data_IF_458464375754
#
_entry.id   IF_458464375754
#
_cell.length_a   1.000
_cell.length_b   1.000
_cell.length_c   1.000
_cell.angle_alpha   90.00
_cell.angle_beta   90.00
_cell.angle_gamma   90.00
#
_symmetry.space_group_name_H-M   'P 1'
#
loop_
_entity.id
_entity.type
_entity.pdbx_description
1 polymer ?
#
# COMPACT_ATOMS: atom_id res chain seq x y z
N UNK A 1 -28.80 16.78 -71.80
CA UNK A 1 -27.08 16.67 -71.87
C UNK A 1 -26.77 16.95 -70.27
N UNK A 2 -26.50 16.13 -69.14
CA UNK A 2 -25.29 15.49 -69.59
C UNK A 2 -23.88 16.13 -69.83
N UNK A 3 -22.47 16.31 -68.61
CA UNK A 3 -22.19 15.43 -67.54
C UNK A 3 -20.45 16.18 -67.09
N UNK A 4 -19.85 15.62 -65.99
CA UNK A 4 -19.69 15.29 -65.15
C UNK A 4 -19.47 16.22 -63.73
N UNK A 5 -20.13 15.74 -61.81
CA UNK A 5 -19.57 14.72 -61.40
C UNK A 5 -18.22 14.70 -61.07
N UNK A 6 -18.04 14.67 -59.49
CA UNK A 6 -17.35 13.57 -58.42
C UNK A 6 -15.40 14.43 -58.08
N UNK A 7 -15.25 15.13 -57.30
CA UNK A 7 -14.13 15.27 -56.45
C UNK A 7 -14.71 15.64 -55.30
N UNK A 8 -15.18 14.91 -54.03
CA UNK A 8 -14.59 13.77 -53.33
C UNK A 8 -13.21 13.74 -52.76
N UNK A 9 -13.23 13.31 -51.15
CA UNK A 9 -11.83 12.95 -50.19
C UNK A 9 -10.76 14.23 -50.18
N UNK A 10 -10.94 14.69 -49.31
CA UNK A 10 -10.04 15.11 -47.80
C UNK A 10 -10.87 16.51 -46.77
N UNK A 11 -11.62 16.44 -46.18
CA UNK A 11 -11.03 15.24 -44.67
C UNK A 11 -12.21 14.59 -43.92
N UNK A 12 -12.19 13.87 -43.75
CA UNK A 12 -13.21 13.00 -42.74
C UNK A 12 -12.21 12.37 -41.76
N UNK A 13 -13.17 12.69 -40.35
CA UNK A 13 -12.75 12.13 -38.89
C UNK A 13 -12.19 13.64 -38.27
N UNK A 14 -12.29 14.09 -37.05
CA UNK A 14 -12.64 13.10 -35.79
C UNK A 14 -13.80 14.19 -35.09
N UNK A 15 -15.22 14.18 -35.04
CA UNK A 15 -15.69 12.55 -34.51
C UNK A 15 -15.28 12.74 -32.85
N UNK A 16 -16.07 13.69 -31.86
CA UNK A 16 -15.95 13.79 -30.52
C UNK A 16 -17.19 14.01 -30.03
N UNK A 17 -18.14 13.40 -30.03
CA UNK A 17 -19.83 13.72 -29.12
C UNK A 17 -19.30 13.37 -28.04
N UNK A 18 -19.75 14.58 -26.72
CA UNK A 18 -19.47 14.14 -25.59
C UNK A 18 -21.00 14.01 -25.40
N UNK A 19 -21.62 12.55 -25.36
CA UNK A 19 -22.95 12.19 -25.56
C UNK A 19 -23.37 12.08 -24.03
N UNK A 20 -23.34 13.62 -23.48
CA UNK A 20 -24.00 13.28 -21.90
C UNK A 20 -24.91 12.69 -21.62
N UNK A 21 -25.24 11.74 -20.79
CA UNK A 21 -26.19 10.50 -20.82
C UNK A 21 -27.33 10.29 -20.11
N UNK A 22 -28.04 11.28 -20.60
CA UNK A 22 -29.41 12.06 -20.27
C UNK A 22 -30.53 10.67 -20.15
N UNK A 23 -30.73 9.76 -19.07
CA UNK A 23 -31.75 8.92 -18.68
C UNK A 23 -33.06 9.41 -18.24
N UNK A 24 -34.15 8.73 -18.69
CA UNK A 24 -35.02 9.33 -17.78
C UNK A 24 -35.75 8.70 -17.00
N UNK A 25 -35.95 9.36 -16.00
CA UNK A 25 -37.03 8.68 -14.71
C UNK A 25 -38.59 8.83 -15.17
N UNK A 26 -38.92 7.68 -14.71
CA UNK A 26 -40.26 7.48 -14.93
C UNK A 26 -41.39 7.97 -13.57
N UNK A 27 -42.26 9.10 -13.64
CA UNK A 27 -42.95 9.52 -13.24
C UNK A 27 -44.01 8.71 -12.31
N UNK A 28 -44.22 8.61 -11.38
CA UNK A 28 -46.13 8.56 -10.45
C UNK A 28 -45.95 9.34 -9.85
N UNK A 29 -47.59 9.94 -9.24
CA UNK A 29 -48.35 10.35 -8.97
C UNK A 29 -47.90 10.87 -7.72
N UNK A 30 -47.20 11.86 -7.28
CA UNK A 30 -46.97 12.74 -5.90
C UNK A 30 -46.77 14.57 -6.19
N UNK A 31 -46.77 15.07 -5.49
CA UNK A 31 -46.89 16.18 -5.57
C UNK A 31 -45.86 16.85 -5.60
N UNK A 32 -45.42 17.27 -6.91
CA UNK A 32 -44.05 17.56 -7.86
C UNK A 32 -43.57 19.10 -6.51
N UNK A 33 -42.40 18.76 -6.13
CA UNK A 33 -41.54 19.62 -6.08
C UNK A 33 -40.13 19.96 -6.97
N UNK A 34 -40.61 19.74 -8.17
CA UNK A 34 -40.17 19.96 -9.34
C UNK A 34 -39.00 20.58 -9.66
N UNK A 35 -39.20 22.02 -8.96
CA UNK A 35 -38.27 22.75 -8.66
C UNK A 35 -36.84 22.00 -7.92
N UNK A 36 -37.10 21.94 -6.87
CA UNK A 36 -36.15 21.45 -5.71
C UNK A 36 -35.61 20.05 -6.44
N UNK A 37 -36.70 19.04 -7.43
CA UNK A 37 -35.78 18.04 -7.65
C UNK A 37 -34.91 18.53 -9.21
N UNK A 38 -35.09 19.54 -9.96
CA UNK A 38 -34.16 20.06 -11.07
C UNK A 38 -33.18 20.99 -10.71
N UNK A 39 -33.24 20.71 -8.97
CA UNK A 39 -32.13 21.47 -8.60
C UNK A 39 -30.95 20.22 -8.38
N UNK A 40 -31.72 20.01 -7.07
CA UNK A 40 -31.06 18.15 -6.81
C UNK A 40 -30.00 17.42 -8.21
N UNK A 41 -31.16 17.28 -9.00
CA UNK A 41 -30.40 16.66 -10.75
C UNK A 41 -28.75 17.39 -11.32
N UNK A 42 -29.15 18.92 -11.12
CA UNK A 42 -27.90 19.53 -11.65
C UNK A 42 -27.29 19.75 -10.35
N UNK A 43 -27.07 19.37 -9.14
CA UNK A 43 -26.04 19.56 -8.34
C UNK A 43 -25.72 18.39 -8.12
N UNK A 44 -25.96 17.11 -7.89
CA UNK A 44 -25.55 15.66 -8.40
C UNK A 44 -25.19 15.26 -9.58
N UNK A 45 -25.48 16.38 -10.73
CA UNK A 45 -24.65 16.39 -12.14
C UNK A 45 -23.32 16.61 -11.96
N UNK A 46 -23.35 17.75 -11.31
CA UNK A 46 -22.24 18.79 -11.08
C UNK A 46 -21.29 18.05 -10.38
N UNK A 47 -21.52 17.13 -8.35
CA UNK A 47 -20.69 16.49 -8.26
C UNK A 47 -20.00 15.19 -8.82
N UNK A 48 -20.95 14.74 -9.93
CA UNK A 48 -20.45 13.88 -10.77
C UNK A 48 -19.65 14.22 -11.79
N UNK A 49 -19.75 15.52 -12.48
CA UNK A 49 -18.68 15.95 -13.09
C UNK A 49 -17.08 16.29 -11.85
N UNK A 50 -17.50 16.89 -10.90
CA UNK A 50 -15.83 16.55 -10.09
C UNK A 50 -15.37 15.16 -9.84
N UNK A 51 -16.15 14.33 -9.40
CA UNK A 51 -15.74 13.27 -8.80
C UNK A 51 -14.87 12.31 -10.05
N UNK A 52 -15.50 12.81 -11.56
CA UNK A 52 -15.22 12.29 -12.48
C UNK A 52 -13.51 12.38 -12.79
N UNK A 53 -13.54 14.17 -13.04
CA UNK A 53 -12.75 14.63 -13.34
C UNK A 53 -11.42 14.70 -11.84
N UNK A 54 -11.62 14.07 -10.93
CA UNK A 54 -10.68 13.79 -9.98
C UNK A 54 -10.14 12.52 -10.13
N UNK A 55 -10.78 11.57 -10.56
CA UNK A 55 -10.38 10.03 -11.00
C UNK A 55 -9.87 10.06 -12.41
N UNK A 56 -8.22 9.02 -11.81
CA UNK A 56 -7.76 8.47 -13.31
C UNK A 56 -9.00 7.93 -14.47
N UNK A 57 -8.01 8.19 -15.58
CA UNK A 57 -8.71 7.33 -16.34
C UNK A 57 -9.42 5.70 -16.49
N UNK A 58 -8.32 5.24 -15.92
CA UNK A 58 -8.79 3.79 -15.69
C UNK A 58 -10.03 3.78 -14.81
N UNK A 59 -9.77 4.48 -13.62
CA UNK A 59 -10.91 4.43 -12.64
C UNK A 59 -12.20 4.71 -13.38
N UNK A 60 -12.31 5.67 -14.11
CA UNK A 60 -13.12 6.71 -14.46
C UNK A 60 -14.17 5.51 -15.38
N UNK A 61 -13.79 4.41 -16.20
CA UNK A 61 -14.39 3.24 -16.96
C UNK A 61 -14.92 2.40 -15.83
N UNK A 62 -14.68 1.81 -14.59
CA UNK A 62 -15.51 1.45 -13.55
C UNK A 62 -16.40 2.47 -12.90
N UNK A 63 -16.63 3.85 -13.16
CA UNK A 63 -17.64 4.60 -12.45
C UNK A 63 -18.74 4.92 -13.51
N UNK A 64 -18.12 4.23 -14.85
CA UNK A 64 -19.19 4.64 -16.15
C UNK A 64 -21.03 3.37 -15.85
N UNK A 65 -20.85 2.47 -14.77
CA UNK A 65 -21.86 2.02 -14.37
C UNK A 65 -22.97 2.81 -13.16
N UNK A 66 -22.47 3.60 -12.80
CA UNK A 66 -22.94 4.47 -11.35
C UNK A 66 -24.00 5.69 -12.17
N UNK A 67 -25.41 5.66 -11.46
CA UNK A 67 -25.99 5.98 -12.23
C UNK A 67 -26.01 7.82 -11.37
N UNK A 68 -25.69 8.11 -10.35
CA UNK A 68 -25.76 8.93 -9.26
C UNK A 68 -24.22 9.41 -8.63
N UNK A 69 -23.96 10.70 -8.02
CA UNK A 69 -22.91 10.94 -7.41
C UNK A 69 -22.56 10.46 -6.20
N UNK A 70 -23.86 9.69 -5.16
CA UNK A 70 -24.03 9.01 -4.35
C UNK A 70 -23.17 7.79 -4.56
N UNK A 71 -23.63 7.16 -5.87
CA UNK A 71 -23.47 6.15 -6.33
C UNK A 71 -21.60 5.48 -6.21
N UNK A 72 -21.42 6.54 -6.99
CA UNK A 72 -19.86 6.89 -7.52
C UNK A 72 -19.12 6.72 -6.09
N UNK A 73 -19.39 7.85 -5.20
CA UNK A 73 -19.11 8.30 -4.05
C UNK A 73 -18.76 6.84 -2.90
N UNK A 74 -20.01 6.21 -2.91
CA UNK A 74 -20.15 5.18 -2.22
C UNK A 74 -18.76 3.87 -3.01
N UNK A 75 -19.20 4.06 -4.62
CA UNK A 75 -18.03 2.96 -4.66
C UNK A 75 -16.82 3.22 -4.78
N UNK A 76 -15.88 4.46 -4.72
CA UNK A 76 -15.06 4.94 -4.14
C UNK A 76 -14.49 5.05 -2.84
N UNK A 77 -15.59 5.10 -1.96
CA UNK A 77 -15.36 5.28 -1.09
C UNK A 77 -14.88 3.48 -0.02
N UNK A 78 -15.39 2.35 -0.99
CA UNK A 78 -15.20 1.03 -0.38
C UNK A 78 -14.67 0.97 -1.30
N UNK A 79 -13.98 0.86 -2.42
CA UNK A 79 -12.66 0.66 -3.01
C UNK A 79 -11.32 1.06 -2.40
N UNK A 80 -11.36 2.42 -2.07
CA UNK A 80 -10.35 2.42 -1.47
C UNK A 80 -10.11 2.31 0.01
N UNK A 81 -11.06 1.86 1.04
CA UNK A 81 -11.32 1.42 1.90
C UNK A 81 -10.87 0.31 2.33
N UNK A 82 -11.31 -0.24 0.91
CA UNK A 82 -10.71 -2.09 0.76
C UNK A 82 -9.38 -2.17 0.38
N UNK A 83 -8.88 -1.24 -0.25
CA UNK A 83 -7.58 -1.40 -0.69
C UNK A 83 -6.41 -0.72 0.89
N UNK A 84 -7.19 0.02 1.38
CA UNK A 84 -6.28 0.24 2.89
C UNK A 84 -6.12 -0.88 4.19
N UNK A 85 -7.58 -1.82 3.35
CA UNK A 85 -7.60 -3.45 4.27
C UNK A 85 -6.46 -4.35 3.62
N UNK A 86 -6.39 -4.63 2.35
CA UNK A 86 -5.09 -5.38 1.95
C UNK A 86 -4.18 -4.79 1.76
N UNK A 87 -3.93 -3.55 2.19
CA UNK A 87 -2.06 -2.67 1.91
C UNK A 87 -1.99 -3.22 3.31
N UNK A 88 -2.89 -3.28 4.72
CA UNK A 88 -2.78 -3.42 5.89
C UNK A 88 -2.43 -5.02 5.89
N UNK A 89 -2.93 -5.80 5.42
CA UNK A 89 -3.06 -7.05 5.46
C UNK A 89 -1.70 -7.91 5.12
N UNK A 90 -1.44 -7.22 3.61
CA UNK A 90 0.07 -7.12 2.58
C UNK A 90 1.16 -6.91 4.17
N UNK A 91 1.14 -5.99 4.54
CA UNK A 91 2.32 -5.12 5.31
C UNK A 91 2.18 -6.07 6.39
N UNK A 92 1.48 -6.43 7.16
CA UNK A 92 1.16 -7.45 8.32
C UNK A 92 2.08 -8.84 7.83
N UNK A 93 1.74 -9.23 6.92
CA UNK A 93 2.34 -10.29 6.18
C UNK A 93 3.91 -10.45 5.70
N UNK A 94 4.06 -8.94 5.52
CA UNK A 94 5.44 -8.82 5.16
C UNK A 94 6.72 -8.90 6.49
N UNK A 95 5.55 -8.09 6.94
CA UNK A 95 6.21 -7.69 8.79
C UNK A 95 6.34 -9.31 9.69
N UNK A 96 5.63 -9.80 9.61
CA UNK A 96 5.61 -11.31 9.86
C UNK A 96 7.00 -12.18 9.00
N UNK A 97 6.62 -12.21 8.08
CA UNK A 97 7.63 -12.94 7.00
C UNK A 97 8.97 -12.54 6.77
N UNK A 98 9.14 -11.08 7.27
CA UNK A 98 10.46 -10.51 7.04
C UNK A 98 11.76 -11.57 8.13
N UNK A 99 12.38 -11.15 7.23
CA UNK A 99 14.03 -12.10 7.91
C UNK A 99 15.28 -11.39 7.77
N UNK A 100 16.42 -11.32 8.53
CA UNK A 100 17.52 -10.95 8.31
C UNK A 100 18.33 -11.42 7.08
N UNK A 101 19.11 -11.39 5.89
CA UNK A 101 19.91 -11.16 4.69
C UNK A 101 21.45 -10.66 5.03
N UNK A 102 22.14 -11.66 4.45
CA UNK A 102 23.66 -11.86 4.85
C UNK A 102 23.97 -10.46 3.73
N UNK A 103 23.57 -10.27 3.15
CA UNK A 103 23.81 -8.72 2.29
C UNK A 103 23.68 -7.60 2.87
N UNK A 104 23.09 -7.63 4.03
CA UNK A 104 22.83 -6.39 4.97
C UNK A 104 23.00 -6.59 6.28
N UNK A 105 23.20 -4.71 6.64
CA UNK A 105 23.92 -4.55 8.01
C UNK A 105 22.80 -5.00 8.95
N UNK A 106 23.00 -4.95 10.45
CA UNK A 106 22.24 -5.25 11.19
C UNK A 106 21.08 -3.89 11.11
N UNK A 107 21.68 -2.74 11.43
CA UNK A 107 21.17 -1.09 11.14
C UNK A 107 20.40 -1.33 9.92
N UNK A 108 20.62 -1.49 8.61
CA UNK A 108 19.71 -2.08 7.85
C UNK A 108 18.57 -2.71 7.68
N UNK A 109 18.64 -3.33 8.21
CA UNK A 109 17.89 -4.35 8.71
C UNK A 109 16.80 -3.80 9.79
N UNK A 110 17.36 -3.04 10.68
CA UNK A 110 16.14 -2.53 12.08
C UNK A 110 15.84 -1.36 10.70
N UNK A 111 16.17 -0.79 10.84
CA UNK A 111 15.77 0.80 10.02
C UNK A 111 14.73 -0.13 8.33
N UNK A 112 14.96 -1.50 7.83
CA UNK A 112 13.62 -1.76 6.88
C UNK A 112 12.57 -1.97 7.69
N UNK A 113 12.45 -2.32 9.14
CA UNK A 113 11.14 -2.94 10.30
C UNK A 113 11.30 -2.35 10.21
N UNK A 114 11.56 -0.86 10.65
CA UNK A 114 10.94 0.51 11.40
C UNK A 114 9.99 0.95 10.12
N UNK A 115 10.94 1.01 8.71
CA UNK A 115 9.86 1.30 7.31
C UNK A 115 8.54 0.67 7.17
N UNK A 116 8.47 -1.00 7.42
CA UNK A 116 7.15 -1.57 7.11
C UNK A 116 6.19 -1.51 8.61
N UNK A 117 6.75 -1.14 9.61
CA UNK A 117 6.01 -0.69 10.96
C UNK A 117 5.67 0.73 10.37
N UNK A 118 5.46 1.66 10.03
CA UNK A 118 5.71 3.43 9.97
C UNK A 118 4.41 2.45 8.41
N UNK A 119 4.83 1.84 7.36
CA UNK A 119 4.00 1.59 5.90
C UNK A 119 2.64 1.34 6.78
N UNK A 120 2.61 0.26 7.71
CA UNK A 120 1.35 -0.65 8.53
C UNK A 120 0.66 0.76 9.49
N UNK A 121 1.69 1.60 10.06
CA UNK A 121 0.92 2.59 11.19
C UNK A 121 0.18 3.45 9.77
N UNK A 122 0.96 4.09 8.66
CA UNK A 122 0.32 4.95 7.57
C UNK A 122 -1.50 4.07 6.67
N UNK A 123 -0.82 2.76 7.07
CA UNK A 123 -2.39 1.92 6.75
C UNK A 123 -3.62 1.68 7.75
N UNK A 124 -2.95 2.26 8.91
CA UNK A 124 -4.28 2.13 9.95
C UNK A 124 -3.98 0.86 10.76
N UNK A 125 -2.71 0.67 10.63
CA UNK A 125 -2.59 -0.48 11.68
C UNK A 125 -1.81 -0.11 12.80
N UNK A 126 -1.96 -0.68 14.04
CA UNK A 126 -1.71 -0.37 15.13
C UNK A 126 -0.27 -1.13 15.75
N UNK A 127 0.37 -1.22 15.56
CA UNK A 127 1.81 -1.85 15.70
C UNK A 127 2.88 -1.07 17.45
N UNK A 128 3.22 -2.16 18.18
CA UNK A 128 3.69 -1.37 19.34
C UNK A 128 4.79 -1.75 19.37
N UNK A 129 6.26 -0.96 20.02
CA UNK A 129 7.86 -0.85 19.91
C UNK A 129 8.09 -1.76 20.83
N UNK A 130 7.35 -2.86 21.88
CA UNK A 130 7.90 -4.04 22.09
C UNK A 130 7.23 -4.68 21.03
N UNK A 131 6.30 -4.86 20.11
CA UNK A 131 6.34 -5.72 19.08
C UNK A 131 7.31 -5.81 17.82
N UNK A 132 8.02 -4.61 17.59
CA UNK A 132 8.80 -4.01 16.71
C UNK A 132 10.03 -4.44 17.05
N UNK A 133 10.59 -4.30 19.01
CA UNK A 133 11.74 -4.92 19.48
C UNK A 133 11.78 -6.88 19.24
N UNK A 134 10.56 -7.15 19.50
CA UNK A 134 10.90 -8.92 19.32
C UNK A 134 10.93 -9.07 18.21
N UNK A 135 10.28 -8.29 16.86
CA UNK A 135 10.04 -9.04 15.64
C UNK A 135 11.45 -8.70 14.78
N UNK A 136 12.46 -7.51 15.57
CA UNK A 136 13.82 -7.08 15.03
C UNK A 136 14.98 -8.67 15.73
N UNK A 137 14.49 -8.70 16.56
CA UNK A 137 15.26 -10.15 17.95
C UNK A 137 15.09 -11.12 17.27
N UNK A 138 14.17 -11.66 16.66
CA UNK A 138 13.43 -12.83 16.16
C UNK A 138 13.59 -13.15 14.77
N UNK A 139 14.26 -12.12 14.19
CA UNK A 139 14.38 -12.13 12.58
C UNK A 139 16.26 -12.57 12.42
N UNK A 140 17.21 -11.81 13.58
CA UNK A 140 18.87 -11.75 13.38
C UNK A 140 18.94 -13.32 13.09
N UNK A 141 19.77 -13.74 12.64
CA UNK A 141 20.22 -15.06 12.75
C UNK A 141 21.22 -15.40 13.78
N UNK A 142 21.34 -17.05 14.21
CA UNK A 142 21.59 -17.86 15.19
C UNK A 142 23.15 -17.09 16.06
N UNK A 143 24.15 -16.39 15.38
CA UNK A 143 25.38 -15.95 15.98
C UNK A 143 25.08 -14.88 16.42
N UNK A 144 23.29 -13.84 16.48
CA UNK A 144 23.33 -13.19 17.77
C UNK A 144 22.63 -13.68 19.20
N UNK A 145 22.41 -15.03 19.16
CA UNK A 145 22.07 -15.63 20.47
C UNK A 145 22.54 -15.00 21.66
N UNK A 146 24.22 -15.13 21.64
CA UNK A 146 24.46 -14.71 23.06
C UNK A 146 24.18 -13.32 23.04
N UNK A 147 23.98 -12.23 22.30
CA UNK A 147 22.99 -10.83 22.57
C UNK A 147 21.90 -10.92 22.92
N UNK A 148 20.91 -12.15 22.24
CA UNK A 148 19.50 -12.36 22.62
C UNK A 148 19.33 -12.67 24.19
N UNK A 149 20.34 -13.63 25.00
CA UNK A 149 20.25 -13.80 26.33
C UNK A 149 20.67 -12.68 27.01
N UNK A 150 21.39 -11.65 26.61
CA UNK A 150 22.01 -10.79 27.53
C UNK A 150 20.87 -9.61 27.56
N UNK A 151 19.71 -9.40 26.02
CA UNK A 151 18.78 -8.59 26.31
C UNK A 151 17.47 -8.69 26.90
N UNK A 152 17.22 -10.56 26.95
CA UNK A 152 16.41 -11.30 28.13
C UNK A 152 16.83 -11.27 29.11
N UNK A 153 18.29 -11.19 29.77
CA UNK A 153 18.06 -10.82 31.24
C UNK A 153 18.45 -9.32 31.30
N UNK A 154 17.76 -8.19 30.50
CA UNK A 154 17.51 -6.65 30.72
C UNK A 154 17.03 -6.35 31.54
N UNK A 155 16.94 -5.00 32.59
CA UNK A 155 15.64 -4.45 32.95
C UNK A 155 14.32 -4.24 31.87
N UNK A 156 12.86 -4.94 32.51
CA UNK A 156 11.93 -4.17 31.23
C UNK A 156 11.46 -2.77 30.77
N UNK A 157 12.12 -2.04 31.89
CA UNK A 157 12.21 -0.43 31.70
C UNK A 157 13.28 -0.10 30.66
N UNK A 158 14.32 -1.16 30.78
CA UNK A 158 15.29 -0.65 29.41
C UNK A 158 15.16 -1.28 28.18
N UNK A 159 13.94 -2.14 27.69
CA UNK A 159 13.88 -2.91 26.60
C UNK A 159 13.32 -1.74 25.20
N UNK A 160 13.57 -0.38 25.46
CA UNK A 160 12.91 0.19 24.76
C UNK A 160 13.59 -0.38 23.19
N UNK A 161 12.77 0.29 22.10
CA UNK A 161 13.68 0.28 20.63
C UNK A 161 15.07 1.26 20.40
N UNK A 162 14.82 2.32 21.19
CA UNK A 162 16.31 3.21 20.92
C UNK A 162 17.62 2.29 21.86
N UNK A 163 17.17 1.71 23.01
CA UNK A 163 18.47 1.03 23.57
C UNK A 163 18.41 -0.37 22.86
N UNK A 164 17.67 -1.20 22.37
CA UNK A 164 18.09 -2.56 21.39
C UNK A 164 18.87 -2.16 20.18
N UNK A 165 18.57 -0.84 19.55
CA UNK A 165 19.25 -0.19 18.08
C UNK A 165 20.77 -0.01 18.43
N UNK A 166 20.85 0.92 20.15
CA UNK A 166 22.63 1.25 20.46
C UNK A 166 23.33 -0.08 20.93
N UNK A 167 22.25 -0.68 21.35
CA UNK A 167 23.43 -2.41 21.84
C UNK A 167 23.57 -3.40 20.26
N UNK A 168 22.48 -2.83 19.17
CA UNK A 168 22.87 -4.04 18.29
C UNK A 168 23.93 -3.44 17.38
N UNK A 169 24.11 -2.07 17.25
CA UNK A 169 25.27 -1.31 16.37
C UNK A 169 26.33 -1.35 17.17
N UNK A 170 26.62 -1.41 18.44
CA UNK A 170 27.72 -2.20 19.43
C UNK A 170 28.20 -3.42 19.07
N UNK A 171 27.12 -4.34 18.79
CA UNK A 171 27.90 -5.73 18.90
C UNK A 171 27.83 -6.01 17.16
N UNK A 172 27.03 -5.71 16.50
CA UNK A 172 27.52 -5.46 15.10
C UNK A 172 29.07 -4.79 14.81
N UNK A 173 29.57 -4.37 15.58
CA UNK A 173 31.39 -3.50 15.29
C UNK A 173 31.90 -4.63 16.51
N UNK A 174 31.62 -5.29 17.70
CA UNK A 174 32.48 -5.88 17.79
C UNK A 174 32.49 -7.34 17.18
N UNK A 175 31.49 -7.91 16.25
CA UNK A 175 31.50 -8.95 15.30
C UNK A 175 32.12 -8.92 14.31
N UNK A 176 32.44 -7.33 13.87
CA UNK A 176 33.38 -7.12 12.53
C UNK A 176 34.66 -7.30 13.22
N UNK A 177 34.57 -6.68 14.33
CA UNK A 177 36.42 -6.75 14.42
C UNK A 177 36.68 -8.28 15.18
N UNK A 178 36.19 -9.44 15.41
CA UNK A 178 36.76 -10.32 16.09
C UNK A 178 36.20 -11.54 15.20
N UNK A 179 35.36 -11.42 14.31
CA UNK A 179 34.84 -12.79 13.51
C UNK A 179 35.74 -12.46 11.55
N UNK A 180 36.19 -10.93 11.48
CA UNK A 180 36.68 -10.14 9.60
C UNK A 180 35.24 -10.47 9.15
N UNK A 181 33.97 -10.38 9.54
CA UNK A 181 32.61 -10.40 8.62
C UNK A 181 32.84 -12.12 8.00
N UNK A 182 32.89 -12.97 9.08
CA UNK A 182 32.70 -14.33 8.43
C UNK A 182 31.42 -15.10 8.88
N UNK A 183 30.62 -15.39 8.78
CA UNK A 183 29.07 -16.33 8.77
C UNK A 183 29.76 -17.50 9.76
N UNK A 184 28.78 -18.15 10.47
CA UNK A 184 29.07 -19.01 11.28
C UNK A 184 28.24 -20.26 10.84
N UNK A 185 28.48 -21.44 10.73
CA UNK A 185 27.81 -22.77 10.13
C UNK A 185 26.27 -22.51 10.37
N UNK A 186 26.24 -22.10 11.67
CA UNK A 186 24.69 -22.38 12.22
C UNK A 186 24.19 -20.75 11.23
N UNK A 187 24.86 -19.56 10.82
CA UNK A 187 24.45 -18.26 9.98
C UNK A 187 24.12 -19.24 8.88
N UNK A 188 24.59 -19.71 7.90
CA UNK A 188 24.61 -20.20 6.84
C UNK A 188 23.88 -21.34 6.76
N UNK A 189 23.17 -22.17 7.84
CA UNK A 189 22.18 -23.16 7.65
C UNK A 189 20.82 -21.98 7.85
N UNK A 190 20.56 -21.06 8.46
CA UNK A 190 19.78 -20.27 9.04
C UNK A 190 19.39 -19.63 7.57
N UNK A 191 20.47 -19.32 6.79
CA UNK A 191 20.50 -18.83 4.91
C UNK A 191 20.02 -19.85 4.54
N UNK A 192 19.77 -20.85 4.54
CA UNK A 192 19.86 -22.28 3.52
C UNK A 192 21.16 -22.10 2.70
N UNK A 193 22.01 -21.43 2.98
CA UNK A 193 23.58 -21.84 2.79
C UNK A 193 23.92 -23.68 2.56
N UNK A 194 24.12 -24.46 1.40
CA UNK A 194 24.89 -25.67 1.90
C UNK A 194 25.87 -25.54 2.68
N UNK A 195 25.77 -26.42 3.63
CA UNK A 195 26.93 -26.77 4.58
C UNK A 195 28.33 -27.23 3.76
N UNK A 196 29.23 -26.80 4.02
CA UNK A 196 30.17 -27.11 3.38
C UNK A 196 30.85 -28.26 3.78
N UNK A 197 30.54 -29.54 3.60
CA UNK A 197 31.38 -30.63 4.24
C UNK A 197 32.81 -30.97 3.45
N UNK A 198 33.35 -30.96 5.14
CA UNK A 198 34.81 -31.53 4.90
C UNK A 198 35.56 -32.72 5.59
#
# INVERSE_FOLDING_TARGET
MLLRNATNQHKKKKKNKTNLHKRHVKQDNTVTNQADINKWDKDDNLALGYLFNTCSEEQQNSLLTCDTAHSVWNSLTSRYQQNTVERRQSLQQDFLNYRFKPEHTVRYHIEAIKLLVQQFKDAGGLADDDGTCNKIITSLPPSYNNFLTAWESSPILERTLANLVTRLDREESRKHNCNGGELSADDKAYFGFPSTST
#
